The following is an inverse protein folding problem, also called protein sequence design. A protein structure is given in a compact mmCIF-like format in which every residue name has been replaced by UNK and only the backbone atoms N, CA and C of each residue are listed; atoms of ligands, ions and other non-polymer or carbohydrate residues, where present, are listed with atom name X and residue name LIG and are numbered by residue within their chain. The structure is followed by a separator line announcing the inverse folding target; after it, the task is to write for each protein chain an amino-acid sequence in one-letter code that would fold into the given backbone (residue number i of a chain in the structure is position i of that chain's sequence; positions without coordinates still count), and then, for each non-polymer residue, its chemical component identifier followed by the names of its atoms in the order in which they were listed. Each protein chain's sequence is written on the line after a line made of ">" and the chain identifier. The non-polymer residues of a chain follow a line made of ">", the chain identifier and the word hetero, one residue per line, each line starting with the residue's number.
data_IF_801839614328
#
_entry.id   IF_801839614328
#
_cell.length_a   1.000
_cell.length_b   1.000
_cell.length_c   1.000
_cell.angle_alpha   90.00
_cell.angle_beta   90.00
_cell.angle_gamma   90.00
#
_symmetry.space_group_name_H-M   'P 1'
#
loop_
_entity.id
_entity.type
_entity.pdbx_description
1 polymer ?
#
# COMPACT_ATOMS: atom_id res chain seq x y z
N UNK A 1 12.06 -2.50 -13.45
CA UNK A 1 12.54 -1.69 -12.45
C UNK A 1 11.96 -1.48 -10.99
N UNK A 2 12.92 -0.46 -9.94
CA UNK A 2 12.95 -0.66 -9.09
C UNK A 2 11.62 0.12 -8.21
N UNK A 3 10.80 -0.44 -7.82
CA UNK A 3 9.50 0.40 -7.15
C UNK A 3 9.85 0.77 -5.67
N UNK A 4 9.41 1.61 -5.67
CA UNK A 4 9.94 2.03 -3.83
C UNK A 4 8.31 2.34 -3.17
N UNK A 5 8.24 1.91 -2.43
CA UNK A 5 6.95 2.05 -1.50
C UNK A 5 7.52 2.96 0.06
N UNK A 6 7.35 4.18 0.48
CA UNK A 6 7.15 4.46 1.57
C UNK A 6 5.68 4.88 2.01
N UNK A 7 5.55 4.42 3.24
CA UNK A 7 4.52 4.51 3.64
C UNK A 7 4.44 5.38 4.83
N UNK A 8 4.58 7.20 5.04
CA UNK A 8 3.98 7.87 6.12
C UNK A 8 3.42 7.42 7.14
N UNK A 9 2.52 7.03 6.96
CA UNK A 9 1.29 6.87 7.88
C UNK A 9 0.21 5.92 7.71
N UNK A 10 -0.52 5.27 8.17
CA UNK A 10 -1.53 4.09 8.13
C UNK A 10 -2.51 4.88 6.97
N UNK A 11 -2.57 5.85 6.55
CA UNK A 11 -3.47 6.91 5.08
C UNK A 11 -2.95 7.29 4.29
N UNK A 12 -1.39 6.94 4.52
CA UNK A 12 -0.91 7.55 2.93
C UNK A 12 0.22 6.49 2.82
N UNK A 13 0.48 6.58 1.43
CA UNK A 13 1.31 5.75 1.13
C UNK A 13 1.95 6.42 -0.10
N UNK A 14 3.27 6.31 -0.58
CA UNK A 14 4.13 7.01 -1.42
C UNK A 14 4.47 6.08 -2.10
N UNK A 15 4.36 5.89 -3.55
CA UNK A 15 4.83 4.85 -4.65
C UNK A 15 5.83 4.98 -5.35
N UNK A 16 7.15 5.44 -5.64
CA UNK A 16 7.98 6.00 -6.24
C UNK A 16 7.18 7.48 -6.02
N UNK A 17 7.68 8.28 -4.96
CA UNK A 17 7.32 9.33 -4.48
C UNK A 17 5.55 9.91 -5.12
N UNK A 18 4.82 9.27 -5.97
CA UNK A 18 3.50 9.19 -5.98
C UNK A 18 2.33 9.10 -4.88
N UNK A 19 1.74 10.09 -4.37
CA UNK A 19 0.99 9.85 -3.34
C UNK A 19 -0.49 9.06 -3.48
N UNK A 20 -0.84 8.09 -2.61
CA UNK A 20 -1.80 7.30 -2.71
C UNK A 20 -2.39 7.38 -0.88
N UNK A 21 -3.77 7.59 -0.91
CA UNK A 21 -4.29 8.36 0.19
C UNK A 21 -5.66 7.63 0.46
N UNK A 22 -5.91 7.41 1.70
CA UNK A 22 -7.34 6.22 1.92
C UNK A 22 -8.27 7.73 2.21
N UNK A 23 -9.73 7.25 1.33
CA UNK A 23 -10.53 8.28 1.21
C UNK A 23 -11.26 7.81 2.55
N UNK A 24 -12.65 8.52 2.65
CA UNK A 24 -13.73 8.19 3.65
C UNK A 24 -14.28 7.32 3.64
N UNK A 25 -14.44 6.60 2.86
CA UNK A 25 -14.86 4.99 2.31
C UNK A 25 -13.56 3.45 3.27
N UNK A 26 -12.43 4.39 2.85
CA UNK A 26 -11.57 3.28 3.32
C UNK A 26 -11.17 3.09 2.18
N UNK A 27 -11.39 3.29 0.94
CA UNK A 27 -10.75 3.18 -0.54
C UNK A 27 -9.81 3.65 -0.50
N UNK A 28 -8.27 3.29 -1.51
CA UNK A 28 -7.06 3.84 -1.56
C UNK A 28 -6.96 3.96 -2.50
N UNK A 29 -6.52 5.61 -3.12
CA UNK A 29 -7.34 6.63 -3.99
C UNK A 29 -5.49 7.42 -4.58
N UNK A 30 -5.07 6.77 -5.76
CA UNK A 30 -3.59 7.68 -5.79
C UNK A 30 -4.04 9.12 -6.44
N UNK A 31 -3.65 10.06 -6.25
CA UNK A 31 -3.66 11.02 -6.85
C UNK A 31 -2.92 10.90 -8.16
N UNK A 32 -1.59 10.69 -8.38
CA UNK A 32 -1.14 10.37 -9.97
C UNK A 32 -1.48 9.19 -10.02
N UNK A 33 -1.72 8.76 -11.76
CA UNK A 33 -1.85 7.48 -12.29
C UNK A 33 -0.23 6.90 -11.98
N UNK A 34 -0.36 5.67 -11.44
CA UNK A 34 0.54 4.61 -11.31
C UNK A 34 0.75 3.42 -12.68
N UNK A 35 1.73 3.27 -12.98
CA UNK A 35 2.55 2.60 -14.01
C UNK A 35 1.63 1.20 -13.15
N UNK A 36 1.58 0.32 -14.39
CA UNK A 36 1.39 -1.26 -14.14
C UNK A 36 2.46 -1.97 -12.74
N UNK A 37 3.91 -1.74 -13.00
CA UNK A 37 3.96 -1.89 -12.08
C UNK A 37 4.00 -1.41 -10.76
N UNK A 38 3.89 -0.14 -10.31
CA UNK A 38 3.79 0.62 -9.39
C UNK A 38 2.71 0.22 -8.36
N UNK A 39 1.52 -0.34 -9.39
CA UNK A 39 0.13 -1.10 -9.47
C UNK A 39 0.30 -2.20 -8.34
N UNK A 40 1.12 -2.69 -9.23
CA UNK A 40 1.09 -4.53 -8.22
C UNK A 40 1.88 -4.30 -7.22
N UNK A 41 2.98 -3.31 -7.09
CA UNK A 41 3.93 -2.72 -5.91
C UNK A 41 3.07 -2.96 -4.86
N UNK A 42 1.99 -1.86 -5.15
CA UNK A 42 1.51 -1.10 -4.17
C UNK A 42 0.49 -1.80 -3.39
N UNK A 43 -0.55 -2.79 -4.51
CA UNK A 43 -1.43 -4.32 -4.21
C UNK A 43 -0.66 -5.11 -3.47
N UNK A 44 0.19 -5.42 -3.86
CA UNK A 44 1.20 -6.25 -2.88
C UNK A 44 1.86 -5.36 -1.26
N UNK A 45 1.68 -4.69 -1.22
CA UNK A 45 2.00 -4.03 -0.03
C UNK A 45 0.89 -3.66 0.56
N UNK A 46 -0.66 -3.31 0.05
CA UNK A 46 -1.62 -3.13 1.19
C UNK A 46 -2.11 -4.34 1.80
N UNK A 47 -2.02 -5.55 0.64
CA UNK A 47 -2.18 -6.73 1.12
C UNK A 47 -1.48 -7.63 1.96
N UNK A 48 -0.08 -7.28 2.14
CA UNK A 48 0.87 -7.43 3.25
C UNK A 48 -0.01 -6.87 4.62
N UNK A 49 -0.22 -5.32 4.38
CA UNK A 49 -1.03 -4.61 5.26
C UNK A 49 -1.58 -5.65 6.34
N UNK A 50 -2.81 -5.97 5.44
CA UNK A 50 -4.26 -6.63 5.66
C UNK A 50 -3.92 -8.14 5.83
N UNK A 51 -2.82 -8.83 5.88
CA UNK A 51 -1.89 -10.30 6.56
C UNK A 51 -1.48 -9.90 7.31
N UNK A 52 -1.07 -8.93 7.90
CA UNK A 52 -0.51 -8.60 9.53
C UNK A 52 -1.64 -8.77 11.04
N UNK A 53 -2.52 -8.49 10.02
CA UNK A 53 -3.33 -8.74 11.31
C UNK A 53 -3.87 -10.35 11.03
N UNK A 54 -3.53 -11.32 10.20
CA UNK A 54 -4.17 -12.51 10.48
C UNK A 54 -3.11 -13.77 10.38
N UNK A 55 -1.85 -13.53 10.93
CA UNK A 55 -0.54 -14.24 11.62
C UNK A 55 -0.20 -14.04 13.09
N UNK A 56 -0.70 -13.28 13.82
CA UNK A 56 -0.49 -13.36 15.03
C UNK A 56 -0.96 -14.57 16.20
N UNK A 57 -1.51 -15.46 15.11
CA UNK A 57 -2.47 -16.33 16.10
C UNK A 57 -1.54 -17.93 16.07
N UNK A 58 -0.45 -17.68 15.33
CA UNK A 58 0.20 -19.45 15.29
C UNK A 58 1.72 -19.27 15.63
N UNK A 59 2.07 -19.40 17.19
CA UNK A 59 3.45 -19.96 17.34
C UNK A 59 3.48 -20.59 18.31
N UNK A 60 3.86 -22.44 18.32
CA UNK A 60 3.73 -22.88 18.89
C UNK A 60 3.79 -23.29 20.42
#
# INVERSE_FOLDING_TARGET
>A
MCVQIQQPNERQILVNEKLVQKDIDGNWIAKIELTTTEYEAFNKHVKALSREDATNNKKP
#
